data_IF_760670370477
#
_entry.id   IF_760670370477
#
_cell.length_a   1.000
_cell.length_b   1.000
_cell.length_c   1.000
_cell.angle_alpha   90.00
_cell.angle_beta   90.00
_cell.angle_gamma   90.00
#
_symmetry.space_group_name_H-M   'P 1'
#
loop_
_entity.id
_entity.type
_entity.pdbx_description
1 polymer ?
#
# COMPACT_ATOMS: atom_id res chain seq x y z
N UNK A 1 7.01 -18.16 -8.35
CA UNK A 1 7.69 -17.17 -8.37
C UNK A 1 6.93 -15.84 -8.45
N UNK A 2 6.14 -14.64 -7.74
CA UNK A 2 5.54 -13.94 -7.50
C UNK A 2 6.17 -12.15 -7.08
N UNK A 3 5.27 -11.32 -7.83
CA UNK A 3 5.68 -10.05 -7.24
C UNK A 3 4.53 -9.32 -7.02
N UNK A 4 4.38 -8.69 -5.90
CA UNK A 4 2.88 -7.93 -5.07
C UNK A 4 3.64 -6.93 -4.82
N UNK A 5 2.71 -5.79 -4.44
CA UNK A 5 2.83 -4.39 -4.11
C UNK A 5 3.01 -4.22 -2.24
N UNK A 6 3.89 -3.73 -2.32
CA UNK A 6 3.66 -3.39 0.05
C UNK A 6 3.04 -2.44 -0.11
N UNK A 7 1.56 -2.15 0.34
CA UNK A 7 1.12 -0.90 0.07
C UNK A 7 0.02 -0.91 1.61
N UNK A 8 -0.33 -0.21 2.44
CA UNK A 8 0.80 1.06 2.41
C UNK A 8 2.21 1.17 2.91
N UNK A 9 2.69 0.01 3.27
CA UNK A 9 3.81 -0.74 4.50
C UNK A 9 4.58 -1.66 3.57
N UNK A 10 5.68 -1.99 4.41
CA UNK A 10 6.88 -3.15 3.86
C UNK A 10 6.73 -3.43 5.33
N UNK A 11 6.96 -5.15 4.91
CA UNK A 11 7.22 -6.22 6.45
C UNK A 11 6.39 -5.61 7.11
N UNK A 12 6.82 -5.69 8.91
CA UNK A 12 5.45 -6.44 9.91
C UNK A 12 5.71 -4.87 10.71
N UNK A 13 4.50 -4.91 11.34
CA UNK A 13 4.09 -4.20 12.59
C UNK A 13 4.22 -4.70 13.38
N UNK A 14 5.51 -4.92 14.35
CA UNK A 14 5.47 -6.03 15.47
C UNK A 14 4.11 -5.67 16.27
N UNK A 15 3.92 -6.30 16.86
CA UNK A 15 2.65 -6.34 17.80
C UNK A 15 1.14 -6.11 17.20
N UNK A 16 1.20 -5.49 15.94
CA UNK A 16 0.52 -4.98 15.47
C UNK A 16 0.07 -3.32 15.90
N UNK A 17 0.80 -3.07 16.54
CA UNK A 17 0.73 -1.03 17.07
C UNK A 17 2.09 -0.71 16.59
N UNK A 18 1.95 0.63 16.52
CA UNK A 18 3.05 1.86 16.72
C UNK A 18 2.00 3.09 16.80
N UNK A 19 3.26 3.84 16.99
CA UNK A 19 2.87 5.50 17.67
C UNK A 19 3.57 5.83 16.34
N UNK A 20 2.16 7.10 16.53
CA UNK A 20 2.49 7.72 14.95
C UNK A 20 2.03 9.41 15.47
N UNK A 21 2.98 10.41 15.01
CA UNK A 21 1.74 11.67 15.12
C UNK A 21 1.60 12.01 16.80
N UNK A 22 1.82 11.41 17.74
CA UNK A 22 0.99 11.56 18.86
C UNK A 22 -0.15 10.74 19.13
N UNK A 23 -0.47 9.39 18.38
CA UNK A 23 -1.23 8.59 18.29
C UNK A 23 -0.84 7.17 18.32
N UNK A 24 -1.33 5.97 19.14
CA UNK A 24 -0.86 5.02 19.01
C UNK A 24 -1.77 4.60 17.64
N UNK A 25 -1.75 3.32 16.89
CA UNK A 25 -2.53 2.82 15.70
C UNK A 25 -2.72 1.49 16.04
N UNK A 26 -3.70 0.77 16.27
CA UNK A 26 -3.29 -0.68 16.26
C UNK A 26 -4.39 -1.22 15.03
N UNK A 27 -3.47 -2.36 14.66
CA UNK A 27 -3.79 -3.17 13.51
C UNK A 27 -4.55 -4.17 14.32
N UNK A 28 -5.12 -5.05 13.26
CA UNK A 28 -5.98 -6.28 13.94
C UNK A 28 -4.62 -7.93 13.89
N UNK A 29 -4.33 -8.05 14.81
CA UNK A 29 -3.63 -9.15 14.82
C UNK A 29 -4.24 -10.56 15.33
N UNK A 30 -3.41 -11.47 14.90
CA UNK A 30 -4.17 -13.17 15.54
C UNK A 30 -3.40 -13.49 16.52
N UNK A 31 -3.68 -14.47 17.46
CA UNK A 31 -3.35 -15.19 18.36
C UNK A 31 -2.00 -15.83 17.81
N UNK A 32 -2.06 -16.77 17.25
CA UNK A 32 -0.93 -17.42 16.26
C UNK A 32 0.43 -16.50 15.17
N UNK A 33 -0.34 -15.16 14.79
CA UNK A 33 0.33 -14.54 14.27
C UNK A 33 0.44 -12.78 15.02
N UNK A 34 1.10 -12.70 15.61
CA UNK A 34 1.08 -11.18 16.50
C UNK A 34 1.46 -10.38 15.84
N UNK A 35 1.53 -10.20 14.74
CA UNK A 35 2.19 -8.69 13.60
C UNK A 35 1.08 -9.24 12.00
N UNK A 36 1.39 -7.60 11.78
CA UNK A 36 -0.02 -7.19 10.78
C UNK A 36 1.35 -6.81 9.61
N UNK A 37 1.42 -7.57 8.70
CA UNK A 37 1.89 -8.08 7.60
C UNK A 37 2.05 -7.33 5.91
N UNK A 38 2.59 -6.45 5.36
CA UNK A 38 2.59 -6.35 4.32
C UNK A 38 1.46 -5.25 3.63
N UNK A 39 0.66 -4.52 4.50
CA UNK A 39 -0.33 -3.94 4.26
C UNK A 39 -1.18 -4.47 3.29
N UNK A 40 -2.03 -3.72 3.07
CA UNK A 40 -3.33 -4.28 1.82
C UNK A 40 -2.92 -4.76 0.61
N UNK A 41 -1.75 -4.27 -0.46
CA UNK A 41 -1.89 -3.73 -1.44
C UNK A 41 -1.70 -5.38 -1.98
N UNK A 42 -1.37 -6.33 -1.47
CA UNK A 42 -1.29 -7.74 -1.83
C UNK A 42 -2.24 -8.79 -1.68
N UNK A 43 -3.31 -8.18 -0.72
CA UNK A 43 -4.58 -9.01 -0.57
C UNK A 43 -5.52 -8.61 -0.89
N UNK A 44 -5.87 -7.31 -1.72
CA UNK A 44 -7.09 -6.51 -1.88
C UNK A 44 -7.04 -6.51 -3.54
N UNK A 45 -7.71 -6.66 -4.05
CA UNK A 45 -8.15 -6.44 -5.34
C UNK A 45 -8.04 -4.97 -5.59
N UNK A 46 -7.10 -4.63 -7.09
CA UNK A 46 -6.32 -3.73 -8.11
C UNK A 46 -7.85 -3.23 -8.94
N UNK A 47 -7.64 -2.42 -9.52
CA UNK A 47 -8.70 -1.93 -10.61
C UNK A 47 -7.86 -1.45 -11.92
N UNK A 48 -7.98 -1.94 -12.92
CA UNK A 48 -7.40 -1.23 -14.24
C UNK A 48 -8.25 0.24 -14.87
N UNK A 49 -6.74 1.05 -14.70
CA UNK A 49 -6.91 2.39 -14.52
C UNK A 49 -6.83 2.84 -15.72
N UNK A 50 -5.90 1.86 -16.49
CA UNK A 50 -5.95 2.22 -17.81
C UNK A 50 -4.85 1.51 -18.52
N UNK A 51 -4.25 1.09 -19.82
CA UNK A 51 -3.55 0.03 -20.83
C UNK A 51 -3.26 0.31 -21.85
N UNK A 52 -2.07 -0.14 -22.42
CA UNK A 52 -1.55 0.52 -23.56
C UNK A 52 -0.70 -0.83 -24.28
N UNK A 53 -0.39 -1.35 -25.25
CA UNK A 53 0.51 -2.50 -25.54
C UNK A 53 1.41 -3.04 -24.73
N UNK A 54 2.41 -2.05 -24.08
CA UNK A 54 3.52 -2.19 -23.15
C UNK A 54 3.51 -1.85 -22.13
N UNK A 55 2.00 -1.30 -21.66
CA UNK A 55 1.43 -0.65 -20.16
C UNK A 55 0.63 -0.82 -19.38
N UNK A 56 0.53 -0.69 -18.42
CA UNK A 56 -0.65 -0.84 -17.46
C UNK A 56 -0.25 -0.10 -16.62
N UNK A 57 -1.59 0.45 -16.08
CA UNK A 57 -1.96 1.09 -14.49
C UNK A 57 -2.87 0.87 -14.30
N UNK A 58 -2.36 0.36 -12.57
CA UNK A 58 -3.46 -0.24 -11.81
C UNK A 58 -3.60 0.59 -10.60
N UNK A 59 -4.91 0.90 -10.18
CA UNK A 59 -5.06 1.81 -8.56
C UNK A 59 -5.64 0.83 -7.45
N UNK A 60 -5.26 1.29 -6.43
CA UNK A 60 -5.85 0.33 -5.52
C UNK A 60 -6.37 1.65 -4.18
N UNK A 61 -7.90 1.67 -3.82
CA UNK A 61 -8.28 2.81 -2.61
C UNK A 61 -8.56 1.72 -1.60
N UNK A 62 -7.50 2.86 -0.47
CA UNK A 62 -8.16 2.21 0.50
C UNK A 62 -8.97 3.29 1.59
N UNK A 63 -10.20 2.95 1.73
CA UNK A 63 -10.77 3.95 2.84
C UNK A 63 -10.45 3.68 3.93
N UNK A 64 -10.34 4.29 5.59
CA UNK A 64 -9.56 4.18 6.66
C UNK A 64 -10.64 3.26 7.28
N UNK A 65 -9.73 2.59 8.28
CA UNK A 65 -10.22 1.73 9.25
C UNK A 65 -9.16 1.52 9.92
N UNK A 66 -9.06 0.05 10.55
CA UNK A 66 -7.67 -0.10 11.95
C UNK A 66 -6.45 0.99 10.89
N UNK A 67 -6.24 0.63 9.89
CA UNK A 67 -5.25 1.86 9.36
C UNK A 67 -6.27 3.33 9.23
N UNK A 68 -5.72 4.07 9.84
CA UNK A 68 -6.52 5.59 9.88
C UNK A 68 -6.83 6.48 8.53
N UNK A 69 -5.99 6.01 7.43
CA UNK A 69 -5.83 7.00 6.48
C UNK A 69 -6.32 6.46 5.88
N UNK A 70 -7.78 7.33 4.57
CA UNK A 70 -7.56 6.83 3.42
C UNK A 70 -6.52 7.18 2.50
N UNK A 71 -6.10 5.91 1.55
CA UNK A 71 -4.84 6.36 0.51
C UNK A 71 -5.28 6.29 -0.96
N UNK A 72 -4.33 6.46 -1.97
CA UNK A 72 -4.75 5.87 -3.09
C UNK A 72 -3.41 5.35 -3.48
N UNK A 73 -3.19 4.18 -3.90
CA UNK A 73 -2.07 3.58 -4.16
C UNK A 73 -2.18 3.32 -5.85
N UNK A 74 -1.04 3.62 -6.71
CA UNK A 74 -0.82 3.49 -7.97
C UNK A 74 0.13 2.63 -8.37
N UNK A 75 0.18 1.70 -9.30
CA UNK A 75 1.46 0.58 -9.77
C UNK A 75 1.49 1.07 -11.37
N UNK A 76 2.15 1.37 -12.05
CA UNK A 76 2.69 1.57 -13.34
C UNK A 76 3.58 1.00 -13.69
N UNK A 77 3.16 0.06 -14.29
CA UNK A 77 3.98 -1.47 -15.25
C UNK A 77 4.16 -0.70 -16.73
N UNK A 78 5.29 -1.27 -17.02
CA UNK A 78 5.86 -0.67 -18.94
C UNK A 78 7.41 -1.63 -19.20
N UNK A 79 6.98 -2.14 -20.03
CA UNK A 79 7.78 -2.83 -21.01
C UNK A 79 8.27 -2.21 -21.98
N UNK A 80 9.96 -1.53 -21.98
CA UNK A 80 10.70 -0.75 -22.87
C UNK A 80 12.07 -2.14 -23.20
N UNK A 81 12.21 -2.58 -24.50
CA UNK A 81 13.46 -2.82 -25.04
C UNK A 81 13.95 -4.45 -24.08
N UNK A 82 12.99 -4.76 -23.54
CA UNK A 82 12.72 -6.17 -22.77
C UNK A 82 12.93 -5.67 -21.30
N UNK A 83 13.14 -4.95 -20.85
CA UNK A 83 13.27 -4.07 -19.33
C UNK A 83 11.41 -3.73 -18.64
N UNK A 84 11.33 -4.79 -18.04
CA UNK A 84 10.12 -4.46 -16.82
C UNK A 84 10.46 -3.40 -16.22
N UNK A 85 9.89 -2.50 -16.21
CA UNK A 85 9.68 -1.13 -14.79
C UNK A 85 8.56 -0.94 -14.24
N UNK A 86 8.69 -1.40 -13.03
CA UNK A 86 7.16 -0.82 -12.12
C UNK A 86 7.67 -0.26 -11.02
N UNK A 87 6.85 1.22 -11.03
CA UNK A 87 6.54 2.61 -9.81
C UNK A 87 5.69 2.04 -9.59
N UNK A 88 5.56 2.23 -8.14
CA UNK A 88 4.35 2.29 -7.01
C UNK A 88 4.72 3.77 -6.63
N UNK A 89 3.36 4.83 -6.71
CA UNK A 89 3.01 5.72 -6.01
C UNK A 89 2.10 5.58 -4.73
N UNK A 90 2.30 6.01 -3.53
CA UNK A 90 0.79 6.21 -3.21
C UNK A 90 0.42 7.63 -2.64
N UNK A 91 -0.72 8.10 -2.50
CA UNK A 91 -1.31 9.30 -2.08
C UNK A 91 -1.93 9.17 -0.75
N UNK A 92 -1.80 10.01 0.43
CA UNK A 92 -2.38 10.37 1.39
C UNK A 92 -3.69 11.15 0.96
N UNK A 93 -4.95 10.73 1.31
CA UNK A 93 -6.32 11.01 0.52
C UNK A 93 -6.78 11.90 2.13
N UNK A 94 -5.95 11.44 3.29
CA UNK A 94 -6.27 12.46 4.60
C UNK A 94 -5.84 13.83 5.07
N UNK A 95 -6.73 14.44 5.68
CA UNK A 95 -5.94 15.53 6.42
C UNK A 95 -5.20 15.93 7.27
N UNK A 96 -4.74 14.36 7.70
CA UNK A 96 -3.78 14.14 8.55
C UNK A 96 -2.74 13.67 7.73
N UNK A 97 -1.31 13.76 8.52
CA UNK A 97 -0.05 12.99 8.07
C UNK A 97 -0.18 11.30 7.96
N UNK A 98 0.23 10.66 7.27
CA UNK A 98 -0.18 9.82 7.24
C UNK A 98 1.23 8.88 7.13
N UNK A 99 1.30 7.82 8.32
CA UNK A 99 3.12 7.00 8.07
C UNK A 99 3.24 5.97 6.87
N UNK A 100 4.10 6.19 6.39
CA UNK A 100 4.83 5.61 4.91
C UNK A 100 4.08 6.25 3.49
N UNK A 101 3.79 7.55 3.69
CA UNK A 101 3.19 8.32 2.50
C UNK A 101 4.37 9.34 2.92
N UNK A 102 4.96 9.75 1.69
CA UNK A 102 5.56 11.09 1.59
C UNK A 102 4.16 12.06 1.22
N UNK A 103 4.51 13.27 2.24
CA UNK A 103 4.14 14.68 2.23
C UNK A 103 3.97 15.08 0.93
N UNK A 104 3.59 15.45 0.16
CA UNK A 104 3.53 16.61 -1.21
C UNK A 104 4.48 17.89 -0.49
#
# INVERSE_FOLDING_TARGET
MACFPLVPYSNRVRGGRFSFAGRTIELPTRPDDPHYEHGHGCRRPWMLAGHQQARAILRYRHDADSWPWSYEAEQRMGLVRGCLSIRISLRNLSDTPMHGARAR
#
